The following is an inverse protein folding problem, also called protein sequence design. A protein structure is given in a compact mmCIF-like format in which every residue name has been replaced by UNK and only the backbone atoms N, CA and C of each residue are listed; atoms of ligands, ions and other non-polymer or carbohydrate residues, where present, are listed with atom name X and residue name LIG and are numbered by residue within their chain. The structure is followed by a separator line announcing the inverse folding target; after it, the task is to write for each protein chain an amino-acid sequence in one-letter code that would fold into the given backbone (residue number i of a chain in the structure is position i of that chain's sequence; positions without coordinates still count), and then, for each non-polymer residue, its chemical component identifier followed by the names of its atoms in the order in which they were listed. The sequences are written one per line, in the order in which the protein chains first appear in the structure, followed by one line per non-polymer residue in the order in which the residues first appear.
data_IF_803171766438
#
_entry.id   IF_803171766438
#
_cell.length_a   1.000
_cell.length_b   1.000
_cell.length_c   1.000
_cell.angle_alpha   90.00
_cell.angle_beta   90.00
_cell.angle_gamma   90.00
#
_symmetry.space_group_name_H-M   'P 1'
#
loop_
_entity.id
_entity.type
_entity.pdbx_description
1 polymer ?
#
# COMPACT_ATOMS: atom_id res chain seq x y z
N UNK A 1 24.09 -9.47 2.78
CA UNK A 1 24.38 -8.91 3.58
C UNK A 1 23.78 -9.47 4.87
N UNK A 2 24.72 -9.73 6.17
CA UNK A 2 24.26 -10.51 7.40
C UNK A 2 23.40 -9.17 7.95
N UNK A 3 22.44 -9.42 9.07
CA UNK A 3 21.91 -8.90 9.97
C UNK A 3 23.01 -8.73 11.29
N UNK A 4 22.77 -6.96 11.50
CA UNK A 4 24.02 -6.74 12.62
C UNK A 4 23.51 -5.67 13.97
N UNK A 5 23.94 -5.64 14.93
CA UNK A 5 23.45 -4.85 15.99
C UNK A 5 23.36 -3.40 15.66
N UNK A 6 23.12 -2.62 16.24
CA UNK A 6 23.85 -1.07 16.22
C UNK A 6 23.02 -0.92 17.75
N UNK A 7 24.27 0.38 18.44
CA UNK A 7 23.73 0.76 20.17
C UNK A 7 23.05 2.17 19.57
N UNK A 8 21.76 2.04 19.63
CA UNK A 8 21.53 3.48 19.83
C UNK A 8 21.42 4.75 20.81
N UNK A 9 21.45 5.83 20.88
CA UNK A 9 21.63 6.64 21.46
C UNK A 9 20.87 6.77 23.28
N UNK A 10 19.85 5.54 23.06
CA UNK A 10 18.99 5.49 24.33
C UNK A 10 19.63 4.07 25.40
N UNK A 11 20.88 3.65 24.63
CA UNK A 11 21.84 3.08 25.26
C UNK A 11 21.25 1.28 24.71
N UNK A 12 20.22 0.87 24.48
CA UNK A 12 19.90 -0.29 23.60
C UNK A 12 20.25 -0.83 22.57
N UNK A 13 20.23 -2.01 22.12
CA UNK A 13 20.97 -2.55 21.29
C UNK A 13 19.97 -2.87 20.12
N UNK A 14 19.69 -2.77 18.91
CA UNK A 14 18.40 -3.18 18.12
C UNK A 14 19.22 -4.14 17.09
N UNK A 15 18.38 -4.78 16.24
CA UNK A 15 19.63 -5.48 15.20
C UNK A 15 18.71 -4.64 13.66
N UNK A 16 19.86 -4.27 13.04
CA UNK A 16 19.12 -4.24 11.90
C UNK A 16 19.65 -5.28 10.64
N UNK A 17 18.30 -5.60 10.20
CA UNK A 17 17.87 -6.33 9.14
C UNK A 17 17.04 -5.96 8.05
N UNK A 18 16.01 -6.74 7.33
CA UNK A 18 15.49 -6.02 6.75
C UNK A 18 13.76 -5.40 7.09
N UNK A 19 13.48 -4.65 6.63
CA UNK A 19 12.30 -3.84 7.04
C UNK A 19 10.71 -4.30 6.51
N UNK A 20 10.08 -4.77 7.33
CA UNK A 20 8.91 -5.20 7.26
C UNK A 20 7.95 -3.95 6.35
N UNK A 21 7.05 -4.40 5.76
CA UNK A 21 6.03 -3.48 4.99
C UNK A 21 4.72 -4.15 4.14
N UNK A 22 3.91 -3.34 4.85
CA UNK A 22 2.67 -3.72 4.31
C UNK A 22 2.09 -3.38 3.22
N UNK A 23 0.74 -4.21 2.35
CA UNK A 23 0.29 -3.39 1.45
C UNK A 23 -1.21 -3.91 1.39
N UNK A 24 -2.08 -2.53 1.13
CA UNK A 24 -3.74 -2.97 1.29
C UNK A 24 -4.13 -3.00 -0.33
N UNK A 25 -4.73 -3.83 -0.56
CA UNK A 25 -5.48 -3.89 -2.44
C UNK A 25 -6.57 -3.64 -1.70
N UNK A 26 -7.28 -2.26 -1.85
CA UNK A 26 -8.72 -1.83 -1.70
C UNK A 26 -9.28 -2.30 -3.23
N UNK A 27 -10.84 -2.95 -3.02
CA UNK A 27 -11.21 -3.07 -4.62
C UNK A 27 -12.91 -3.32 -4.43
N UNK A 28 -13.58 -2.95 -5.54
CA UNK A 28 -15.13 -3.22 -5.48
C UNK A 28 -15.47 -3.97 -7.21
N UNK A 29 -16.44 -4.44 -7.14
CA UNK A 29 -16.80 -4.85 -8.42
C UNK A 29 -18.37 -4.34 -8.64
N UNK A 30 -18.39 -3.93 -9.91
CA UNK A 30 -19.81 -3.49 -10.38
C UNK A 30 -20.36 -4.30 -11.76
N UNK A 31 -21.31 -3.92 -12.42
CA UNK A 31 -21.49 -4.72 -13.65
C UNK A 31 -20.45 -3.95 -14.41
N UNK A 32 -19.99 -2.66 -14.40
CA UNK A 32 -19.66 -1.78 -14.50
C UNK A 32 -17.97 -2.81 -15.21
N UNK A 33 -17.26 -3.14 -13.96
CA UNK A 33 -16.14 -4.08 -14.13
C UNK A 33 -15.26 -3.74 -12.34
N UNK A 34 -14.12 -4.40 -11.97
CA UNK A 34 -13.71 -4.23 -10.93
C UNK A 34 -12.68 -2.82 -10.96
N UNK A 35 -12.66 -2.26 -10.07
CA UNK A 35 -12.25 -1.02 -9.67
C UNK A 35 -11.08 -1.53 -8.45
N UNK A 36 -9.95 -1.06 -8.51
CA UNK A 36 -9.12 -1.51 -7.81
C UNK A 36 -8.40 0.14 -6.95
N UNK A 37 -8.07 0.38 -5.81
CA UNK A 37 -7.85 1.59 -5.36
C UNK A 37 -6.25 1.78 -4.93
N UNK A 38 -5.92 3.10 -5.74
CA UNK A 38 -4.37 3.45 -6.35
C UNK A 38 -4.08 5.15 -5.71
N UNK A 39 -3.11 5.11 -5.90
CA UNK A 39 -2.51 6.20 -5.56
C UNK A 39 -1.90 6.43 -6.42
N UNK A 40 -1.33 7.71 -6.53
CA UNK A 40 -0.35 8.24 -7.03
C UNK A 40 0.94 9.27 -6.52
N UNK A 41 1.97 8.18 -6.49
CA UNK A 41 3.12 9.19 -5.54
C UNK A 41 3.67 10.30 -5.93
N UNK A 42 3.27 10.81 -4.78
CA UNK A 42 4.11 12.66 -4.90
C UNK A 42 5.16 12.86 -5.14
N UNK A 43 5.75 14.56 -4.80
CA UNK A 43 7.02 14.48 -5.26
C UNK A 43 8.29 14.85 -3.87
N UNK A 44 7.82 14.41 -2.70
CA UNK A 44 8.19 14.10 -1.47
C UNK A 44 8.46 12.66 -1.44
N UNK A 45 8.24 11.59 -2.12
CA UNK A 45 8.61 10.19 -2.00
C UNK A 45 10.12 9.86 -2.53
N UNK A 46 10.90 9.33 -1.91
CA UNK A 46 12.23 9.21 -2.16
C UNK A 46 12.32 8.32 -4.10
N UNK A 47 11.33 7.91 -4.28
CA UNK A 47 11.44 7.00 -5.23
C UNK A 47 10.01 7.12 -6.29
N UNK A 48 10.31 6.53 -6.94
CA UNK A 48 8.83 6.54 -8.60
C UNK A 48 8.19 7.29 -8.33
N UNK A 49 8.55 8.85 -8.27
CA UNK A 49 7.44 10.18 -8.28
C UNK A 49 6.91 10.25 -9.33
N UNK A 50 5.40 9.97 -9.33
CA UNK A 50 4.78 9.99 -10.39
C UNK A 50 3.94 9.03 -10.79
N UNK A 51 4.47 7.61 -10.58
CA UNK A 51 4.04 6.48 -11.01
C UNK A 51 2.89 6.05 -9.83
N UNK A 52 1.85 5.22 -10.59
CA UNK A 52 0.70 5.11 -9.60
C UNK A 52 1.34 3.70 -8.50
N UNK A 53 0.66 3.27 -7.33
CA UNK A 53 0.76 2.12 -6.40
C UNK A 53 -0.24 2.07 -5.76
N UNK A 54 -0.44 0.73 -5.54
CA UNK A 54 -1.34 0.68 -4.23
C UNK A 54 -0.84 1.49 -3.11
N UNK A 55 -1.87 1.57 -1.91
CA UNK A 55 -1.48 1.91 -1.07
C UNK A 55 -0.87 1.24 -0.12
N UNK A 56 0.46 1.27 0.78
CA UNK A 56 1.53 0.91 0.66
C UNK A 56 2.49 1.43 2.42
N UNK A 57 3.10 1.17 3.18
CA UNK A 57 4.39 2.06 3.66
C UNK A 57 4.88 0.59 4.61
N UNK A 58 5.24 1.36 5.41
CA UNK A 58 6.27 0.53 6.86
C UNK A 58 5.37 0.39 7.89
N UNK A 59 5.49 -0.84 8.72
CA UNK A 59 5.12 -1.68 9.48
C UNK A 59 5.59 -0.29 10.71
N UNK A 60 5.09 -0.01 12.02
CA UNK A 60 5.77 0.69 13.30
C UNK A 60 5.89 -0.43 13.99
N UNK A 61 6.43 0.27 15.00
CA UNK A 61 6.68 -0.41 16.20
C UNK A 61 5.48 -1.17 17.46
N UNK A 62 4.45 -0.01 17.32
CA UNK A 62 3.76 -0.96 18.44
C UNK A 62 1.89 -0.67 17.44
N UNK A 63 2.19 -1.62 16.23
CA UNK A 63 1.08 -1.76 15.91
C UNK A 63 1.40 -3.23 15.01
N UNK A 64 0.46 -3.79 14.81
CA UNK A 64 0.44 -5.16 13.93
C UNK A 64 0.29 -5.05 12.62
N UNK A 65 0.75 -5.70 11.58
CA UNK A 65 0.48 -5.84 10.24
C UNK A 65 -0.70 -5.19 9.46
N UNK A 66 -2.16 -6.17 10.33
CA UNK A 66 -3.18 -5.65 9.73
C UNK A 66 -3.97 -4.04 9.89
N UNK A 67 -3.49 -3.68 11.49
CA UNK A 67 -3.41 -2.27 11.60
C UNK A 67 -2.47 -1.28 11.03
N UNK A 68 -1.17 -1.58 10.82
CA UNK A 68 -0.17 -0.97 9.96
C UNK A 68 -1.15 -0.63 8.27
N UNK A 69 -1.67 -1.45 7.78
CA UNK A 69 -2.60 -1.63 6.50
C UNK A 69 -3.32 -1.12 6.70
N UNK A 70 -4.38 -0.60 7.82
CA UNK A 70 -5.69 -0.15 7.79
C UNK A 70 -5.06 1.41 7.74
N UNK A 71 -4.14 1.89 8.75
CA UNK A 71 -3.21 3.49 8.75
C UNK A 71 -3.24 3.69 7.33
N UNK A 72 -2.01 3.06 6.97
CA UNK A 72 -1.77 3.67 5.49
C UNK A 72 -2.37 3.84 4.34
N UNK A 73 -3.51 2.66 4.20
CA UNK A 73 -4.67 2.55 3.55
C UNK A 73 -5.40 4.41 3.87
N UNK A 74 -5.75 4.73 4.95
CA UNK A 74 -6.39 5.68 5.77
C UNK A 74 -5.56 6.44 5.32
N UNK A 75 -4.47 6.81 5.84
CA UNK A 75 -3.61 8.13 5.80
C UNK A 75 -3.22 8.37 3.63
N UNK A 76 -2.98 7.06 3.19
CA UNK A 76 -2.56 7.94 1.77
C UNK A 76 -4.39 7.68 1.05
N UNK A 77 -5.22 7.20 1.51
CA UNK A 77 -6.78 7.34 0.37
C UNK A 77 -7.79 7.73 1.27
N UNK A 78 -7.72 7.86 2.43
CA UNK A 78 -8.65 8.14 3.25
C UNK A 78 -10.33 7.48 3.26
N UNK A 79 -9.93 6.51 2.59
CA UNK A 79 -10.76 4.74 3.28
C UNK A 79 -10.32 4.06 4.27
N UNK A 80 -11.12 3.90 4.99
CA UNK A 80 -11.63 3.21 6.16
C UNK A 80 -11.65 1.76 6.35
N UNK A 81 -10.44 1.06 6.76
CA UNK A 81 -11.05 -0.50 6.71
C UNK A 81 -10.43 -0.80 8.05
N UNK A 82 -11.39 -2.01 8.67
CA UNK A 82 -11.04 -2.11 9.76
C UNK A 82 -10.11 -3.56 10.01
N UNK A 83 -8.95 -3.05 11.11
CA UNK A 83 -8.21 -4.64 10.52
C UNK A 83 -8.39 -5.62 10.67
N UNK A 84 -9.69 -6.08 10.99
CA UNK A 84 -9.90 -7.76 11.49
C UNK A 84 -10.71 -7.99 9.58
N UNK A 85 -11.09 -6.84 9.03
CA UNK A 85 -11.51 -6.95 7.86
C UNK A 85 -10.34 -7.59 6.49
N UNK A 86 -9.46 -7.40 6.94
CA UNK A 86 -8.22 -7.79 5.68
C UNK A 86 -8.19 -8.91 5.85
N UNK A 87 -8.11 -9.61 4.68
CA UNK A 87 -7.88 -10.73 4.04
C UNK A 87 -6.23 -10.67 3.68
N UNK A 88 -5.82 -11.82 3.99
CA UNK A 88 -4.27 -12.33 3.85
C UNK A 88 -3.94 -12.60 2.33
N UNK A 89 -3.20 -12.00 1.85
CA UNK A 89 -2.73 -12.52 0.17
C UNK A 89 -1.95 -13.65 0.66
N UNK A 90 -0.49 -12.86 0.56
CA UNK A 90 0.84 -13.58 0.75
C UNK A 90 2.17 -13.05 1.56
N UNK A 91 2.91 -13.27 1.62
CA UNK A 91 4.21 -12.59 2.37
C UNK A 91 5.14 -12.80 0.95
N UNK A 92 5.74 -11.11 0.55
CA UNK A 92 6.79 -11.37 -0.57
C UNK A 92 8.08 -10.90 0.65
N UNK A 93 8.56 -12.29 0.66
CA UNK A 93 9.97 -12.10 1.14
C UNK A 93 11.33 -12.36 -0.10
N UNK A 94 11.14 -12.98 -0.92
CA UNK A 94 12.17 -13.35 -1.86
C UNK A 94 13.12 -11.90 -2.42
N UNK A 95 14.36 -11.78 -1.76
CA UNK A 95 15.90 -10.98 -2.49
C UNK A 95 15.51 -10.70 -3.37
N UNK A 96 15.52 -11.48 -4.91
CA UNK A 96 15.21 -11.25 -5.99
C UNK A 96 14.55 -10.06 -6.45
N UNK A 97 13.52 -9.82 -5.64
CA UNK A 97 12.02 -9.41 -6.04
C UNK A 97 12.59 -7.88 -5.24
N UNK A 98 12.91 -7.75 -3.90
CA UNK A 98 13.41 -6.79 -2.96
C UNK A 98 14.48 -7.36 -1.88
N UNK A 99 15.64 -6.29 -1.90
CA UNK A 99 16.53 -6.87 -0.59
C UNK A 99 16.29 -6.11 0.49
N UNK A 100 15.45 -5.22 0.42
CA UNK A 100 15.55 -4.05 2.04
C UNK A 100 14.20 -4.54 2.45
N UNK A 101 13.27 -4.77 1.98
CA UNK A 101 11.97 -5.36 2.57
C UNK A 101 11.42 -6.65 2.16
N UNK A 102 10.52 -7.16 3.41
CA UNK A 102 9.48 -8.15 2.92
C UNK A 102 8.39 -7.70 3.39
N UNK A 103 7.09 -7.56 2.03
CA UNK A 103 6.29 -7.34 2.08
C UNK A 103 5.18 -8.17 2.56
N UNK A 104 3.90 -7.68 3.49
CA UNK A 104 2.90 -8.54 3.62
C UNK A 104 1.53 -7.92 2.91
N UNK A 105 0.73 -8.56 1.98
CA UNK A 105 0.04 -7.96 1.27
C UNK A 105 -1.38 -8.34 1.53
N UNK A 106 -2.12 -7.37 1.70
CA UNK A 106 -3.83 -8.04 2.51
C UNK A 106 -4.94 -7.44 1.45
N UNK A 107 -5.91 -7.86 0.89
CA UNK A 107 -7.12 -7.83 0.66
C UNK A 107 -8.26 -7.08 1.19
N UNK A 108 -9.08 -6.14 0.54
CA UNK A 108 -10.45 -6.08 1.03
C UNK A 108 -11.21 -5.33 -0.05
N UNK A 109 -12.03 -6.08 -0.31
CA UNK A 109 -13.49 -5.71 -0.69
C UNK A 109 -14.43 -4.76 0.04
N UNK A 110 -14.83 -3.45 -0.49
CA UNK A 110 -15.70 -2.62 -0.46
C UNK A 110 -17.23 -3.08 -1.18
N UNK A 111 -18.20 -3.30 -0.73
CA UNK A 111 -19.71 -3.76 -0.84
C UNK A 111 -20.31 -2.44 -1.95
N UNK A 112 -20.29 -0.95 -1.18
CA UNK A 112 -20.88 -0.35 -1.65
C UNK A 112 -19.18 0.60 -1.80
N UNK A 113 -19.18 1.13 -3.40
CA UNK A 113 -17.95 2.21 -3.42
C UNK A 113 -18.62 3.39 -3.49
N UNK A 114 -18.74 4.30 -2.72
CA UNK A 114 -19.27 5.75 -2.88
C UNK A 114 -17.84 6.36 -3.09
N UNK A 115 -17.69 6.69 -4.75
CA UNK A 115 -17.08 7.58 -4.92
C UNK A 115 -16.46 9.07 -4.68
N UNK A 116 -17.25 9.49 -3.54
CA UNK A 116 -17.49 10.39 -2.55
C UNK A 116 -16.59 9.84 -1.47
N UNK A 117 -16.38 9.39 -0.95
CA UNK A 117 -15.07 8.87 0.14
C UNK A 117 -13.62 8.94 -0.40
N UNK A 118 -13.49 8.99 -1.66
CA UNK A 118 -12.12 9.08 -2.25
C UNK A 118 -12.39 10.90 -2.53
N UNK A 119 -11.74 11.70 -1.60
CA UNK A 119 -11.69 12.89 -1.86
C UNK A 119 -10.33 13.60 -1.66
N UNK A 120 -10.32 13.71 -3.10
CA UNK A 120 -9.11 13.94 -3.68
C UNK A 120 -9.33 15.48 -2.90
N UNK A 121 -8.24 15.73 -1.99
CA UNK A 121 -8.01 17.23 -1.47
C UNK A 121 -8.15 17.38 0.06
N UNK A 122 -8.83 15.95 0.74
CA UNK A 122 -8.30 16.17 2.35
C UNK A 122 -6.72 16.06 2.44
N UNK A 123 -6.51 16.90 3.19
CA UNK A 123 -4.66 16.59 3.57
C UNK A 123 -4.30 15.40 3.93
N UNK A 124 -3.48 15.01 2.89
CA UNK A 124 -2.54 13.60 3.75
C UNK A 124 -2.02 13.69 4.99
N UNK A 125 -1.65 14.98 5.20
CA UNK A 125 -1.60 15.36 6.77
C UNK A 125 -2.40 15.28 7.96
N UNK A 126 -3.58 16.00 7.25
CA UNK A 126 -4.84 16.00 8.42
C UNK A 126 -5.15 14.28 8.64
N UNK A 127 -4.68 12.87 8.09
CA UNK A 127 -4.73 12.16 8.50
C UNK A 127 -3.91 10.93 8.96
N UNK A 128 -2.57 11.96 9.29
CA UNK A 128 -1.76 11.48 9.84
C UNK A 128 -0.33 10.89 8.67
N UNK A 129 -0.90 11.23 7.41
CA UNK A 129 0.21 10.74 6.23
C UNK A 129 1.81 11.97 6.06
N UNK A 130 2.07 11.98 5.35
CA UNK A 130 3.64 13.25 4.93
C UNK A 130 3.12 13.87 3.92
N UNK A 131 3.62 15.15 4.02
CA UNK A 131 2.99 15.83 3.48
C UNK A 131 4.03 15.78 1.83
N UNK A 132 2.77 15.45 0.67
CA UNK A 132 3.63 15.77 -0.24
C UNK A 132 3.71 14.17 -1.27
N UNK A 133 3.32 13.07 -0.19
CA UNK A 133 3.82 11.58 -0.52
C UNK A 133 2.38 11.09 -1.25
N UNK A 134 1.42 11.81 -1.74
CA UNK A 134 0.79 11.28 -2.38
C UNK A 134 0.06 12.60 -3.38
N UNK A 135 0.06 12.45 -4.83
CA UNK A 135 -0.11 13.38 -5.88
C UNK A 135 -1.64 13.73 -5.75
N UNK A 136 -2.14 12.02 -6.48
CA UNK A 136 -3.51 11.93 -6.32
C UNK A 136 -4.10 10.73 -5.98
N UNK A 137 -5.69 10.39 -5.76
CA UNK A 137 -5.96 8.90 -5.77
C UNK A 137 -7.00 8.45 -6.99
N UNK A 138 -7.45 7.53 -7.49
CA UNK A 138 -8.37 7.18 -8.27
C UNK A 138 -8.70 5.15 -7.80
N UNK A 139 -9.78 5.21 -8.53
CA UNK A 139 -10.21 4.08 -8.35
C UNK A 139 -9.93 3.47 -10.04
N UNK A 140 -9.09 2.65 -10.32
CA UNK A 140 -8.83 2.49 -11.55
C UNK A 140 -9.35 1.16 -11.94
N UNK A 141 -9.65 0.80 -13.25
CA UNK A 141 -10.71 -0.27 -13.64
C UNK A 141 -9.05 -1.40 -14.22
N UNK A 142 -9.70 -2.68 -13.44
CA UNK A 142 -8.28 -3.47 -13.62
C UNK A 142 -7.87 -4.02 -15.13
N UNK A 143 -8.65 -3.81 -15.75
CA UNK A 143 -8.69 -3.99 -17.63
C UNK A 143 -7.92 -2.79 -17.86
N UNK A 144 -7.80 -2.01 -17.48
CA UNK A 144 -7.10 -0.64 -18.05
C UNK A 144 -5.38 -0.27 -16.91
N UNK A 145 -5.16 -1.26 -16.56
CA UNK A 145 -3.79 -1.51 -15.35
C UNK A 145 -2.96 -0.78 -16.64
N UNK A 146 -2.36 -1.93 -17.84
CA UNK A 146 -1.36 -1.37 -18.52
C UNK A 146 -1.79 0.52 -19.41
N UNK A 147 -2.61 0.65 -18.70
CA UNK A 147 -2.86 2.36 -19.46
C UNK A 147 -1.43 3.63 -18.46
N UNK A 148 -1.13 2.76 -17.45
CA UNK A 148 -0.76 3.28 -16.22
C UNK A 148 0.79 2.95 -15.98
N UNK A 149 1.39 3.61 -15.55
CA UNK A 149 3.05 3.68 -15.00
C UNK A 149 2.65 3.23 -13.37
N UNK A 150 3.27 1.95 -12.99
CA UNK A 150 3.08 1.40 -11.96
C UNK A 150 4.49 1.27 -11.40
N UNK A 151 4.27 1.35 -9.95
CA UNK A 151 5.95 1.19 -8.57
C UNK A 151 5.79 -0.03 -8.20
N UNK A 152 7.12 -0.22 -8.25
CA UNK A 152 6.96 -1.29 -7.35
C UNK A 152 6.77 -2.88 -8.01
N UNK A 153 6.61 -2.66 -8.86
CA UNK A 153 5.82 -4.06 -9.78
C UNK A 153 3.83 -4.35 -9.53
N UNK A 154 3.41 -3.62 -8.91
CA UNK A 154 2.26 -3.26 -8.48
C UNK A 154 1.49 -3.78 -9.44
N UNK A 155 1.72 -3.49 -10.72
CA UNK A 155 0.78 -3.96 -11.91
C UNK A 155 0.76 -5.73 -11.74
N UNK A 156 1.65 -6.52 -11.85
CA UNK A 156 2.14 -7.48 -11.76
C UNK A 156 1.16 -8.08 -10.93
N UNK A 157 0.95 -7.68 -9.36
CA UNK A 157 0.82 -8.02 -8.29
C UNK A 157 -0.95 -8.22 -8.35
N UNK A 158 -1.58 -7.04 -9.41
CA UNK A 158 -3.09 -6.68 -9.21
C UNK A 158 -3.53 -7.81 -10.47
N UNK A 159 -2.52 -7.92 -11.37
CA UNK A 159 -2.81 -9.03 -12.81
C UNK A 159 -2.64 -10.32 -11.93
N UNK A 160 -1.92 -11.18 -11.49
CA UNK A 160 -2.13 -12.47 -10.54
C UNK A 160 -3.37 -12.65 -9.58
N UNK A 161 -3.46 -11.25 -8.86
CA UNK A 161 -4.75 -11.67 -8.05
C UNK A 161 -6.11 -11.72 -8.68
N UNK A 162 -6.05 -10.63 -9.88
CA UNK A 162 -7.33 -10.63 -10.72
C UNK A 162 -7.30 -11.80 -12.00
N UNK A 163 -6.76 -12.48 -12.22
CA UNK A 163 -6.11 -13.70 -13.48
C UNK A 163 -6.98 -14.03 -13.64
N UNK A 164 -8.41 -14.24 -12.95
CA UNK A 164 -9.31 -14.87 -13.60
C UNK A 164 -10.75 -13.93 -13.74
N UNK A 165 -10.61 -12.64 -14.00
CA UNK A 165 -11.24 -11.78 -13.71
C UNK A 165 -11.04 -10.83 -15.54
N UNK A 166 -9.46 -10.43 -15.65
CA UNK A 166 -9.38 -9.73 -16.76
C UNK A 166 -8.86 -10.81 -17.63
#
# INVERSE_FOLDING_TARGET
MKNFPIKAEDGKTYWISRAMAVTGIVFYTTDAGTFILANKRGKNTPDFQGMWNLPCGYLDFDETTKEACSREVYEETGIKVNPEDWRFIEIADSPSQNKQNVTIRYSHRISDPQPKDISLGSNVEDRGGEEGEVETIAWINIKDIDNYEWAFNHSKIIKELFKEII
#
